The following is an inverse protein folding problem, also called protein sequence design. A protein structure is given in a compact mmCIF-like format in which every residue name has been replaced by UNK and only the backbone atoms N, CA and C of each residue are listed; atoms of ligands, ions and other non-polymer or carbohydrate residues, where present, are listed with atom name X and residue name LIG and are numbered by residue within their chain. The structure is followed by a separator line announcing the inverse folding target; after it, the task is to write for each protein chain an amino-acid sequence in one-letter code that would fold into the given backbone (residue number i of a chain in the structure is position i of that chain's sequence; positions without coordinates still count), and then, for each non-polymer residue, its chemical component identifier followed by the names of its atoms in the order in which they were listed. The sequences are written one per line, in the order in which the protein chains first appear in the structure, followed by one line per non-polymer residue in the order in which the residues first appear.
data_IF_083295841388
#
_entry.id   IF_083295841388
#
_cell.length_a   1.000
_cell.length_b   1.000
_cell.length_c   1.000
_cell.angle_alpha   90.00
_cell.angle_beta   90.00
_cell.angle_gamma   90.00
#
_symmetry.space_group_name_H-M   'P 1'
#
loop_
_entity.id
_entity.type
_entity.pdbx_description
1 polymer ?
#
# COMPACT_ATOMS: atom_id res chain seq x y z
N UNK A 1 23.48 0.43 2.34
CA UNK A 1 22.24 1.15 2.86
C UNK A 1 21.34 1.46 1.78
N UNK A 2 20.55 0.86 2.10
CA UNK A 2 19.27 0.92 0.84
C UNK A 2 18.42 2.42 0.78
N UNK A 3 18.14 3.27 -0.25
CA UNK A 3 17.49 4.70 -0.10
C UNK A 3 16.04 4.29 0.39
N UNK A 4 15.42 4.45 1.20
CA UNK A 4 14.34 4.38 1.94
C UNK A 4 13.38 5.76 2.08
N UNK A 5 12.18 5.25 1.14
CA UNK A 5 11.20 6.57 1.49
C UNK A 5 10.73 6.88 2.84
N UNK A 6 10.60 8.24 3.21
CA UNK A 6 9.50 8.16 4.55
C UNK A 6 8.48 8.93 4.27
N UNK A 7 7.49 8.32 4.99
CA UNK A 7 6.46 8.54 4.61
C UNK A 7 5.59 9.27 6.06
N UNK A 8 5.05 10.40 6.00
CA UNK A 8 4.15 10.76 6.79
C UNK A 8 2.99 10.69 6.84
N UNK A 9 1.77 9.77 7.81
CA UNK A 9 0.17 9.60 7.24
C UNK A 9 -0.22 10.08 8.45
N UNK A 10 -1.90 10.63 8.04
CA UNK A 10 -2.49 10.98 8.83
C UNK A 10 -3.52 9.65 9.18
N UNK A 11 -4.13 9.75 10.07
CA UNK A 11 -4.80 8.44 10.67
C UNK A 11 -5.79 8.27 9.65
N UNK A 12 -6.35 8.67 8.74
CA UNK A 12 -7.16 8.66 7.77
C UNK A 12 -6.65 7.97 6.70
N UNK A 13 -5.31 8.78 6.26
CA UNK A 13 -4.46 7.75 5.11
C UNK A 13 -4.14 6.57 5.77
N UNK A 14 -4.01 6.38 7.04
CA UNK A 14 -3.12 4.71 7.38
C UNK A 14 -4.15 4.14 7.33
N UNK A 15 -5.74 4.46 7.74
CA UNK A 15 -6.31 3.30 7.79
C UNK A 15 -7.11 3.28 6.33
N UNK A 16 -7.01 4.26 5.18
CA UNK A 16 -7.52 3.77 3.95
C UNK A 16 -6.28 2.99 2.94
N UNK A 17 -4.94 3.13 3.35
CA UNK A 17 -3.98 2.60 3.47
C UNK A 17 -4.66 0.46 3.55
N UNK A 18 -4.38 0.38 4.84
CA UNK A 18 -5.05 -0.56 5.41
C UNK A 18 -5.93 -1.34 4.81
N UNK A 19 -6.90 -0.92 4.41
CA UNK A 19 -8.32 -1.11 3.87
C UNK A 19 -7.77 -1.79 2.53
N UNK A 20 -6.95 -0.70 2.02
CA UNK A 20 -6.59 -0.72 0.14
C UNK A 20 -5.95 -1.94 0.17
N UNK A 21 -5.23 -2.33 0.94
CA UNK A 21 -4.36 -3.45 0.97
C UNK A 21 -4.70 -4.62 1.86
N UNK A 22 -5.79 -4.79 2.40
CA UNK A 22 -6.56 -5.81 2.68
C UNK A 22 -7.76 -6.31 1.41
N UNK A 23 -8.05 -5.35 0.61
CA UNK A 23 -8.71 -5.30 -0.34
C UNK A 23 -8.14 -5.97 -1.24
N UNK A 24 -7.00 -5.56 -1.54
CA UNK A 24 -6.32 -6.13 -2.87
C UNK A 24 -5.89 -7.32 -2.62
N UNK A 25 -5.47 -7.63 -1.47
CA UNK A 25 -4.44 -8.78 -0.85
C UNK A 25 -5.81 -9.93 -1.05
N UNK A 26 -7.27 -9.62 -0.77
CA UNK A 26 -8.28 -10.32 -0.83
C UNK A 26 -8.61 -10.62 -1.98
N UNK A 27 -9.26 -9.73 -2.97
CA UNK A 27 -9.38 -9.83 -4.83
C UNK A 27 -8.08 -11.12 -5.53
N UNK A 28 -6.88 -10.64 -4.84
CA UNK A 28 -5.72 -11.65 -5.50
C UNK A 28 -5.65 -12.63 -4.98
N UNK A 29 -6.23 -13.21 -3.34
CA UNK A 29 -6.51 -14.59 -2.81
C UNK A 29 -7.19 -15.20 -3.39
N UNK A 30 -8.76 -14.54 -3.81
CA UNK A 30 -9.53 -15.19 -4.86
C UNK A 30 -9.11 -15.49 -6.51
N UNK A 31 -8.09 -14.42 -6.77
CA UNK A 31 -8.01 -14.72 -8.08
C UNK A 31 -6.88 -15.90 -8.38
N UNK A 32 -6.32 -16.19 -7.31
CA UNK A 32 -5.01 -16.98 -6.82
C UNK A 32 -6.40 -19.01 -6.95
N UNK A 33 -6.87 -18.73 -6.26
CA UNK A 33 -7.83 -20.06 -5.95
C UNK A 33 -8.80 -20.17 -7.20
N UNK A 34 -8.78 -19.62 -8.47
CA UNK A 34 -9.13 -19.67 -9.52
C UNK A 34 -7.91 -19.66 -10.59
N UNK A 35 -6.69 -19.87 -10.05
CA UNK A 35 -5.37 -20.22 -11.04
C UNK A 35 -5.79 -19.19 -12.30
N UNK A 36 -5.89 -17.89 -11.75
CA UNK A 36 -6.17 -16.57 -12.88
C UNK A 36 -4.99 -15.70 -12.54
N UNK A 37 -4.03 -15.91 -11.57
CA UNK A 37 -2.90 -14.97 -11.24
C UNK A 37 -1.57 -15.47 -11.87
N UNK A 38 -0.73 -14.47 -12.66
CA UNK A 38 0.06 -14.85 -13.02
C UNK A 38 1.77 -14.99 -11.85
N UNK A 39 2.60 -15.25 -12.54
CA UNK A 39 3.83 -15.37 -11.30
C UNK A 39 4.32 -13.58 -10.92
N UNK A 40 4.07 -12.44 -11.61
CA UNK A 40 4.16 -11.21 -11.32
C UNK A 40 3.62 -10.97 -10.05
N UNK A 41 1.76 -11.34 -10.26
CA UNK A 41 1.13 -10.84 -9.71
C UNK A 41 1.07 -11.52 -8.21
N UNK A 42 2.09 -12.97 -8.06
CA UNK A 42 2.09 -13.85 -7.07
C UNK A 42 3.00 -13.15 -6.24
N UNK A 43 4.01 -12.56 -6.75
CA UNK A 43 5.09 -11.74 -6.45
C UNK A 43 4.82 -10.19 -5.92
N UNK A 44 3.92 -9.42 -6.50
CA UNK A 44 3.00 -8.08 -6.08
C UNK A 44 2.59 -8.39 -4.53
N UNK A 45 1.50 -9.86 -4.73
CA UNK A 45 0.50 -9.97 -3.35
C UNK A 45 1.32 -9.99 -2.22
N UNK A 46 2.71 -11.21 -2.15
CA UNK A 46 3.69 -11.64 -1.52
C UNK A 46 4.31 -9.89 -0.89
N UNK A 47 4.43 -8.88 -1.64
CA UNK A 47 4.84 -7.72 -1.40
C UNK A 47 4.12 -6.85 -0.51
N UNK A 48 2.88 -6.78 -1.08
CA UNK A 48 1.68 -6.53 -0.83
C UNK A 48 1.25 -6.73 0.64
N UNK A 49 1.33 -8.08 1.05
CA UNK A 49 0.89 -8.79 2.48
C UNK A 49 2.15 -8.59 3.17
N UNK A 50 3.45 -8.54 2.92
CA UNK A 50 4.80 -8.01 3.84
C UNK A 50 3.88 -6.39 4.08
N UNK A 51 3.82 -5.83 3.23
CA UNK A 51 3.62 -3.95 3.56
C UNK A 51 2.40 -4.32 4.31
N UNK A 52 1.49 -5.14 4.78
CA UNK A 52 0.18 -5.18 5.29
C UNK A 52 0.52 -5.44 6.31
N UNK A 53 1.12 -6.68 6.32
CA UNK A 53 1.27 -6.86 7.78
C UNK A 53 2.20 -5.93 8.81
N UNK A 54 3.41 -5.36 8.10
CA UNK A 54 3.96 -4.32 8.64
C UNK A 54 3.32 -3.09 9.13
N UNK A 55 2.21 -2.43 8.19
CA UNK A 55 1.21 -1.15 8.44
C UNK A 55 0.51 -1.69 9.74
N UNK A 56 -0.21 -2.84 9.34
CA UNK A 56 -1.95 -3.46 10.48
C UNK A 56 -1.35 -3.23 11.71
N UNK A 57 0.19 -3.67 12.08
CA UNK A 57 0.74 -3.82 13.79
C UNK A 57 1.01 -2.01 14.12
N UNK A 58 1.62 -1.30 13.19
CA UNK A 58 1.56 0.01 13.52
C UNK A 58 0.20 0.45 13.72
N UNK A 59 -1.15 0.62 12.99
CA UNK A 59 -2.04 1.03 12.69
C UNK A 59 -3.41 0.80 14.61
N UNK A 60 -2.61 -0.31 14.63
CA UNK A 60 -2.97 -0.70 16.27
C UNK A 60 -2.59 0.28 17.32
N UNK A 61 -1.53 1.16 17.13
CA UNK A 61 -1.11 1.84 18.09
C UNK A 61 -1.63 3.47 17.64
N UNK A 62 -2.64 3.90 18.09
CA UNK A 62 -3.02 5.63 18.54
C UNK A 62 -2.18 6.09 18.90
N UNK A 63 -1.90 7.18 17.43
CA UNK A 63 -1.09 8.35 17.34
C UNK A 63 -1.89 9.06 16.41
N UNK A 64 -1.22 10.32 16.42
CA UNK A 64 -2.02 11.89 15.79
C UNK A 64 -1.65 11.87 14.41
N UNK A 65 -0.37 10.91 14.14
CA UNK A 65 0.33 10.78 12.40
C UNK A 65 1.34 10.00 12.96
N UNK A 66 1.30 8.86 11.55
CA UNK A 66 2.49 7.82 11.83
C UNK A 66 3.41 8.00 10.60
N UNK A 67 4.62 7.77 11.10
CA UNK A 67 5.81 7.44 10.76
C UNK A 67 6.03 6.39 9.95
N UNK A 68 6.07 6.40 8.77
CA UNK A 68 6.53 4.73 7.78
C UNK A 68 7.84 5.33 7.29
N UNK A 69 8.48 4.34 7.07
CA UNK A 69 9.89 3.95 6.24
C UNK A 69 9.47 2.91 5.35
N UNK A 70 9.16 3.07 4.11
CA UNK A 70 9.19 2.14 3.02
C UNK A 70 10.67 1.49 2.41
N UNK A 71 10.34 0.77 1.95
CA UNK A 71 11.45 -0.12 0.89
C UNK A 71 11.17 0.59 -0.27
N UNK A 72 11.92 0.39 -1.16
CA UNK A 72 11.36 0.92 -2.28
C UNK A 72 10.64 -0.11 -3.20
N UNK A 73 10.74 -1.22 -3.31
CA UNK A 73 9.75 -2.19 -3.76
C UNK A 73 8.47 -1.95 -3.26
N UNK A 74 8.20 -1.51 -1.69
CA UNK A 74 6.86 -1.33 -1.61
C UNK A 74 6.60 -0.15 -1.65
N UNK A 75 7.09 0.67 -2.05
CA UNK A 75 6.42 1.73 -3.12
C UNK A 75 6.57 1.64 -4.44
N UNK A 76 6.87 1.19 -4.90
CA UNK A 76 6.24 0.57 -5.93
C UNK A 76 4.99 -0.47 -6.04
N UNK A 77 5.31 -1.27 -4.75
CA UNK A 77 3.95 -2.17 -4.87
C UNK A 77 2.78 -1.10 -4.52
N UNK A 78 3.00 -0.16 -3.84
CA UNK A 78 1.47 0.92 -4.04
C UNK A 78 1.13 1.12 -4.62
N UNK A 79 2.16 1.83 -5.92
CA UNK A 79 1.70 2.88 -6.91
C UNK A 79 0.94 1.80 -8.24
N UNK A 80 1.23 0.55 -7.84
CA UNK A 80 0.59 -0.80 -8.87
C UNK A 80 -0.62 -0.79 -7.81
N UNK A 81 -0.57 -0.90 -6.88
CA UNK A 81 -1.79 -1.50 -5.84
C UNK A 81 -2.81 -0.30 -6.78
N UNK A 82 -2.76 0.98 -6.25
CA UNK A 82 -3.68 2.63 -6.69
C UNK A 82 -3.76 2.27 -8.14
N UNK A 83 -2.97 1.62 -8.71
CA UNK A 83 -3.54 2.02 -10.60
C UNK A 83 -4.43 0.86 -10.94
N UNK A 84 -4.00 -0.55 -10.23
CA UNK A 84 -4.74 -1.59 -10.45
C UNK A 84 -5.67 -1.85 -10.31
N UNK A 85 -6.03 -1.36 -8.92
CA UNK A 85 -7.20 -2.10 -8.21
C UNK A 85 -7.82 -1.11 -7.35
N UNK A 86 -7.42 0.25 -6.96
CA UNK A 86 -8.27 0.77 -6.18
C UNK A 86 -8.80 2.12 -7.70
N UNK A 87 -10.31 2.22 -6.64
CA UNK A 87 -11.30 2.91 -7.50
C UNK A 87 -10.94 4.29 -6.86
N UNK A 88 -10.28 5.12 -8.11
CA UNK A 88 -9.59 6.83 -8.36
C UNK A 88 -11.18 7.83 -7.86
N UNK A 89 -12.30 6.96 -8.03
CA UNK A 89 -13.65 8.65 -7.95
C UNK A 89 -13.56 8.69 -6.41
N UNK A 90 -13.56 7.20 -5.69
CA UNK A 90 -13.98 7.25 -4.03
C UNK A 90 -12.91 7.69 -3.21
N UNK A 91 -13.78 8.25 -2.36
CA UNK A 91 -13.01 9.16 -1.04
C UNK A 91 -11.49 8.26 -0.69
N UNK A 92 -11.83 6.65 -0.21
CA UNK A 92 -10.74 5.90 -0.08
C UNK A 92 -9.72 6.62 -1.33
N UNK A 93 -10.00 6.40 -2.65
CA UNK A 93 -8.82 5.97 -3.94
C UNK A 93 -8.46 7.72 -3.75
N UNK A 94 -9.03 8.70 -3.33
CA UNK A 94 -8.25 9.95 -3.14
C UNK A 94 -7.22 9.87 -2.00
N UNK A 95 -7.85 9.38 -1.02
CA UNK A 95 -6.90 9.01 0.15
C UNK A 95 -5.14 8.85 -0.28
N UNK A 96 -5.43 7.78 -0.53
CA UNK A 96 -4.20 6.34 -1.65
C UNK A 96 -3.49 6.75 -2.67
N UNK A 97 -4.02 8.18 -3.12
CA UNK A 97 -3.72 8.81 -3.96
C UNK A 97 -2.83 10.02 -3.50
N UNK A 98 -2.95 10.54 -2.22
CA UNK A 98 -2.68 11.31 -1.55
C UNK A 98 -0.93 10.69 -1.08
N UNK A 99 -1.47 9.50 -0.42
CA UNK A 99 0.00 9.11 0.11
C UNK A 99 0.83 8.27 -1.56
N UNK A 100 0.14 8.12 -2.40
CA UNK A 100 1.10 7.83 -3.59
C UNK A 100 1.85 8.84 -4.09
N UNK A 101 1.04 10.34 -3.72
CA UNK A 101 1.74 11.78 -4.40
C UNK A 101 2.95 12.02 -3.52
N UNK A 102 2.71 11.53 -2.25
CA UNK A 102 3.60 11.88 -1.45
C UNK A 102 4.97 10.75 -1.52
N UNK A 103 5.01 9.73 -1.98
CA UNK A 103 6.31 8.82 -2.62
C UNK A 103 6.91 9.37 -3.30
N UNK A 104 6.47 10.00 -4.18
CA UNK A 104 6.98 11.04 -5.38
C UNK A 104 8.65 11.72 -4.65
N UNK A 105 9.59 11.00 -5.83
CA UNK A 105 10.96 11.89 -5.02
C UNK A 105 11.02 13.32 -4.97
N UNK A 106 11.09 13.79 -3.69
CA UNK A 106 11.44 14.82 -3.50
C UNK A 106 12.87 15.20 -4.71
N UNK A 107 12.96 16.35 -5.39
CA UNK A 107 14.04 16.89 -6.16
C UNK A 107 15.29 16.74 -4.76
N UNK A 108 16.42 16.62 -4.73
CA UNK A 108 17.49 16.62 -4.12
C UNK A 108 17.59 18.48 -3.49
#
# INVERSE_FOLDING_TARGET
MGNMYKLTLSVSEMLALSEALDETAAYMQEQRNNNLLSKEDLLLLAVLEEMNMHFALKAYRRQNKYQLSLKPCWAVALDLQFNGFTDKSSYQGNLVQGICNKLQLQPA
#
